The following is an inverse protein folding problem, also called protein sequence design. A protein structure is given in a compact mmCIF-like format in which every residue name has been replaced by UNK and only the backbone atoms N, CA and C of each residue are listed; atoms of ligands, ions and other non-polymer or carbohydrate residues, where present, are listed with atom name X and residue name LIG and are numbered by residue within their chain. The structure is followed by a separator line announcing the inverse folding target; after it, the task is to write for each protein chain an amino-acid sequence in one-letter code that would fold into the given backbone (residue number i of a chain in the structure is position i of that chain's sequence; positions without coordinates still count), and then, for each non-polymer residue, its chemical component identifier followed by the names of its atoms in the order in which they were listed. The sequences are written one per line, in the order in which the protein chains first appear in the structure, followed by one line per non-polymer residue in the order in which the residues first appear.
data_IF_334381356428
#
_entry.id   IF_334381356428
#
_cell.length_a   1.000
_cell.length_b   1.000
_cell.length_c   1.000
_cell.angle_alpha   90.00
_cell.angle_beta   90.00
_cell.angle_gamma   90.00
#
_symmetry.space_group_name_H-M   'P 1'
#
loop_
_entity.id
_entity.type
_entity.pdbx_description
1 polymer ?
#
# COMPACT_ATOMS: atom_id res chain seq x y z
N UNK A 1 -72.97 -13.36 37.96
CA UNK A 1 -73.17 -11.80 38.35
C UNK A 1 -73.18 -10.96 36.80
N UNK A 2 -73.72 -10.11 36.64
CA UNK A 2 -73.83 -9.24 35.51
C UNK A 2 -72.60 -8.60 35.25
N UNK A 3 -72.34 -9.36 33.29
CA UNK A 3 -72.15 -8.04 32.49
C UNK A 3 -72.09 -6.62 32.43
N UNK A 4 -71.78 -5.78 31.14
CA UNK A 4 -71.29 -6.75 30.31
C UNK A 4 -69.87 -5.51 28.90
N UNK A 5 -69.84 -5.96 27.80
CA UNK A 5 -69.77 -5.19 26.73
C UNK A 5 -68.84 -4.10 26.41
N UNK A 6 -67.79 -4.00 25.33
CA UNK A 6 -68.10 -2.87 24.00
C UNK A 6 -67.25 -2.88 23.27
N UNK A 7 -67.65 -2.60 22.01
CA UNK A 7 -66.94 -2.61 20.53
C UNK A 7 -66.25 -1.46 20.69
N UNK A 8 -65.20 -1.43 19.43
CA UNK A 8 -64.32 -0.30 18.75
C UNK A 8 -64.62 1.00 18.84
N UNK A 9 -63.88 2.46 18.89
CA UNK A 9 -63.50 2.60 17.06
C UNK A 9 -62.19 3.91 17.36
N UNK A 10 -61.55 3.94 16.26
CA UNK A 10 -60.51 4.66 15.25
C UNK A 10 -60.32 5.79 16.32
N UNK A 11 -59.02 5.99 16.53
CA UNK A 11 -58.89 7.74 16.04
C UNK A 11 -57.61 7.78 15.62
N UNK A 12 -57.40 8.75 14.24
CA UNK A 12 -56.43 9.72 13.63
C UNK A 12 -56.28 10.45 14.39
N UNK A 13 -54.51 10.64 13.87
CA UNK A 13 -53.53 11.73 14.12
C UNK A 13 -52.11 11.19 13.60
N UNK A 14 -52.60 11.47 12.35
CA UNK A 14 -51.61 12.77 11.65
C UNK A 14 -49.75 12.91 11.58
N UNK A 15 -49.11 11.98 10.17
CA UNK A 15 -48.22 13.13 9.22
C UNK A 15 -47.27 13.63 10.41
N UNK A 16 -45.77 13.09 10.35
CA UNK A 16 -45.08 13.61 9.70
C UNK A 16 -44.34 12.99 8.71
N UNK A 17 -44.31 14.14 7.62
CA UNK A 17 -42.95 13.61 6.15
C UNK A 17 -41.74 14.08 6.56
N UNK A 18 -40.87 13.67 6.74
CA UNK A 18 -39.64 14.17 6.01
C UNK A 18 -39.27 13.69 4.63
N UNK A 19 -38.55 14.46 3.60
CA UNK A 19 -38.71 13.73 2.34
C UNK A 19 -37.28 13.14 2.18
N UNK A 20 -37.46 12.62 0.96
CA UNK A 20 -36.48 12.09 0.31
C UNK A 20 -34.70 13.42 0.34
N UNK A 21 -33.59 13.02 0.85
CA UNK A 21 -32.72 13.11 -0.23
C UNK A 21 -31.68 12.07 -0.90
N UNK A 22 -31.99 11.87 -2.12
CA UNK A 22 -31.47 11.07 -3.14
C UNK A 22 -30.24 11.33 -3.24
N UNK A 23 -29.35 10.86 -2.78
CA UNK A 23 -27.56 11.54 -3.21
C UNK A 23 -27.46 10.81 -4.54
N UNK A 24 -27.50 12.29 -5.13
CA UNK A 24 -27.06 12.26 -6.96
C UNK A 24 -26.31 11.60 -7.38
N UNK A 25 -26.02 10.53 -8.24
CA UNK A 25 -24.87 9.98 -8.93
C UNK A 25 -24.28 11.20 -9.58
N UNK A 26 -22.87 10.91 -9.33
CA UNK A 26 -21.95 11.96 -10.47
C UNK A 26 -21.79 11.67 -11.65
N UNK A 27 -22.24 12.72 -12.47
CA UNK A 27 -22.56 12.60 -13.72
C UNK A 27 -20.72 12.23 -14.51
N UNK A 28 -20.87 11.79 -15.47
CA UNK A 28 -20.20 11.45 -16.73
C UNK A 28 -18.99 12.35 -16.78
N UNK A 29 -18.02 12.55 -16.36
CA UNK A 29 -17.00 13.97 -17.01
C UNK A 29 -16.58 13.36 -18.62
N UNK A 30 -16.96 14.18 -19.70
CA UNK A 30 -16.25 14.06 -21.03
C UNK A 30 -14.95 14.00 -20.62
N UNK A 31 -14.45 13.04 -21.89
CA UNK A 31 -13.23 12.98 -22.77
C UNK A 31 -13.16 14.15 -23.18
N UNK A 32 -12.03 15.14 -23.05
CA UNK A 32 -11.38 16.33 -23.97
C UNK A 32 -10.40 16.31 -23.89
N UNK A 33 -9.59 16.07 -25.31
CA UNK A 33 -8.15 15.97 -25.16
C UNK A 33 -7.27 17.15 -25.77
N UNK A 34 -6.34 16.82 -25.52
CA UNK A 34 -4.84 17.33 -25.52
C UNK A 34 -4.91 19.15 -25.76
N UNK A 35 -4.37 19.70 -24.98
CA UNK A 35 -2.96 20.52 -25.74
C UNK A 35 -2.65 21.43 -24.23
N UNK A 36 -0.92 21.69 -24.52
CA UNK A 36 -0.41 21.74 -23.16
C UNK A 36 -0.55 23.53 -23.04
N UNK A 37 -0.42 23.52 -22.08
CA UNK A 37 0.41 25.04 -21.57
C UNK A 37 1.53 25.41 -20.22
N UNK A 38 2.30 25.88 -19.87
CA UNK A 38 2.85 25.92 -19.05
C UNK A 38 2.32 26.86 -18.07
N UNK A 39 2.46 27.42 -17.14
CA UNK A 39 2.59 28.60 -16.06
C UNK A 39 3.40 28.90 -15.64
N UNK A 40 4.05 30.23 -15.91
CA UNK A 40 5.16 30.86 -15.55
C UNK A 40 4.58 31.44 -13.96
N UNK A 41 5.61 31.11 -13.23
CA UNK A 41 5.75 32.83 -12.23
C UNK A 41 6.68 33.69 -12.39
N UNK A 42 5.86 34.75 -12.68
CA UNK A 42 6.28 36.16 -12.43
C UNK A 42 7.22 36.80 -11.34
N UNK A 43 8.34 37.05 -11.92
CA UNK A 43 9.50 37.84 -11.04
C UNK A 43 8.99 39.22 -11.14
N UNK A 44 8.34 40.25 -9.80
CA UNK A 44 8.79 41.44 -9.60
C UNK A 44 9.97 41.84 -8.56
N UNK A 45 11.03 42.33 -9.73
CA UNK A 45 11.79 43.32 -9.75
C UNK A 45 11.24 44.67 -8.84
N UNK A 46 11.73 44.91 -7.58
CA UNK A 46 12.17 46.25 -7.56
C UNK A 46 13.58 46.84 -6.81
N UNK A 47 13.88 47.33 -8.00
CA UNK A 47 14.96 48.55 -8.20
C UNK A 47 15.12 49.34 -6.96
N UNK A 48 15.75 49.61 -5.84
CA UNK A 48 16.06 51.28 -5.66
C UNK A 48 17.75 51.04 -5.11
N UNK A 49 17.95 52.04 -5.94
CA UNK A 49 19.23 53.04 -5.90
C UNK A 49 20.48 52.60 -4.96
N UNK A 50 21.78 52.60 -5.37
CA UNK A 50 23.41 52.92 -4.85
C UNK A 50 23.30 54.45 -4.40
N UNK A 51 24.26 54.77 -3.47
CA UNK A 51 24.67 55.79 -3.93
C UNK A 51 26.80 54.88 -2.93
N UNK A 52 26.88 55.85 -3.65
CA UNK A 52 28.81 55.81 -3.68
C UNK A 52 29.80 55.91 -2.42
N UNK A 53 30.57 55.33 -2.10
CA UNK A 53 32.22 55.12 -1.57
C UNK A 53 32.10 55.79 -0.42
N UNK A 54 33.28 55.02 0.71
CA UNK A 54 34.15 55.50 0.65
C UNK A 54 35.11 54.24 1.38
N UNK A 55 36.29 53.79 1.20
CA UNK A 55 37.40 52.74 1.64
C UNK A 55 37.32 52.72 3.15
N UNK A 56 37.52 51.56 3.50
CA UNK A 56 38.40 51.34 4.54
C UNK A 56 39.08 49.54 5.13
N UNK A 57 39.86 49.53 4.80
CA UNK A 57 40.35 48.07 4.82
C UNK A 57 40.25 47.82 6.61
N UNK A 58 39.41 46.23 7.11
CA UNK A 58 39.84 45.95 8.22
C UNK A 58 39.65 44.52 7.66
N UNK A 59 40.93 44.10 8.43
CA UNK A 59 41.35 42.20 8.51
C UNK A 59 40.27 41.34 9.69
N UNK A 60 39.63 40.34 9.12
CA UNK A 60 39.14 39.24 9.36
C UNK A 60 39.10 37.95 9.05
N UNK A 61 40.27 37.09 9.88
CA UNK A 61 39.86 36.06 9.95
C UNK A 61 38.85 34.84 9.21
N UNK A 62 39.90 34.24 8.13
CA UNK A 62 39.24 33.18 7.83
C UNK A 62 39.31 31.87 8.28
N UNK A 63 38.66 31.96 8.66
CA UNK A 63 37.94 30.92 9.46
C UNK A 63 37.64 29.35 8.33
N UNK A 64 38.15 28.07 8.05
CA UNK A 64 37.93 27.53 7.41
C UNK A 64 36.78 27.04 7.29
N UNK A 65 36.00 26.71 6.11
CA UNK A 65 34.63 26.90 5.06
C UNK A 65 34.47 25.12 5.68
N UNK A 66 34.15 24.85 6.84
CA UNK A 66 33.96 23.39 7.06
C UNK A 66 33.08 22.92 5.77
N UNK A 67 33.31 22.27 4.51
CA UNK A 67 32.15 21.91 3.70
C UNK A 67 31.66 20.94 4.42
N UNK A 68 31.19 21.01 5.12
CA UNK A 68 29.61 20.06 5.46
C UNK A 68 29.31 19.04 4.43
N UNK A 69 29.61 18.45 3.10
CA UNK A 69 29.65 17.80 2.32
C UNK A 69 28.21 16.70 2.85
N UNK A 70 27.28 17.25 2.93
CA UNK A 70 25.45 16.93 3.04
C UNK A 70 25.48 15.97 2.01
N UNK A 71 25.22 14.71 2.35
CA UNK A 71 25.16 13.59 1.13
C UNK A 71 24.38 14.13 -0.08
N UNK A 72 24.69 14.64 -1.51
CA UNK A 72 23.83 14.96 -2.20
C UNK A 72 22.65 13.83 -2.57
N UNK A 73 21.49 13.61 -1.66
CA UNK A 73 20.36 12.81 -2.20
C UNK A 73 19.41 13.49 -2.99
N UNK A 74 18.75 12.63 -3.75
CA UNK A 74 17.86 13.25 -5.00
C UNK A 74 16.63 14.08 -4.00
N UNK A 75 15.65 14.91 -4.72
CA UNK A 75 15.49 15.78 -4.41
C UNK A 75 13.82 14.91 -3.49
N UNK A 76 13.57 15.24 -2.32
CA UNK A 76 12.53 14.68 -1.13
C UNK A 76 10.90 15.04 -2.36
N UNK A 77 10.22 14.69 -1.60
CA UNK A 77 8.69 14.61 -2.48
C UNK A 77 8.20 15.68 -1.42
N UNK A 78 8.44 15.27 -0.05
CA UNK A 78 7.98 16.60 0.75
C UNK A 78 9.51 17.29 1.86
N UNK A 79 9.74 18.58 1.67
CA UNK A 79 10.41 19.12 2.71
C UNK A 79 10.28 18.74 3.86
N UNK A 80 11.79 18.12 4.09
CA UNK A 80 12.22 17.53 5.88
C UNK A 80 10.72 18.42 6.76
N UNK A 81 10.66 18.04 7.54
CA UNK A 81 9.75 18.20 8.76
C UNK A 81 8.04 19.04 8.09
N UNK A 82 7.98 18.89 6.52
CA UNK A 82 7.19 19.78 6.02
C UNK A 82 5.67 18.04 5.35
N UNK A 83 5.39 17.08 6.17
CA UNK A 83 4.51 15.97 6.04
C UNK A 83 3.34 16.40 6.18
N UNK A 84 2.53 16.34 5.25
CA UNK A 84 0.93 15.83 5.26
C UNK A 84 0.66 15.75 6.51
N UNK A 85 0.11 16.49 7.53
CA UNK A 85 -0.31 15.91 8.90
C UNK A 85 -1.90 15.16 9.03
N UNK A 86 -2.43 14.69 8.02
CA UNK A 86 -3.31 13.58 8.12
C UNK A 86 -3.05 12.54 7.38
N UNK A 87 -2.77 11.70 7.79
CA UNK A 87 -2.62 10.08 6.65
C UNK A 87 -3.62 9.94 6.35
N UNK A 88 -3.96 10.11 5.13
CA UNK A 88 -5.24 9.83 3.99
C UNK A 88 -4.54 8.23 3.09
N UNK A 89 -4.05 7.17 3.68
CA UNK A 89 -3.93 6.08 3.23
C UNK A 89 -4.98 5.12 3.17
N UNK A 90 -5.65 5.06 1.61
CA UNK A 90 -6.53 4.17 0.90
C UNK A 90 -6.14 2.70 1.18
N UNK A 91 -5.46 1.59 2.00
CA UNK A 91 -5.72 0.45 1.78
C UNK A 91 -6.44 -0.66 1.55
N UNK A 92 -6.73 -0.97 0.87
CA UNK A 92 -7.34 -2.19 0.20
C UNK A 92 -6.92 -3.41 0.38
N UNK A 93 -5.27 -3.81 0.53
CA UNK A 93 -4.99 -5.00 0.71
C UNK A 93 -5.14 -5.52 2.10
N UNK A 94 -5.80 -6.55 2.32
CA UNK A 94 -5.95 -7.10 3.90
C UNK A 94 -5.05 -8.57 3.70
N UNK A 95 -3.89 -8.79 4.81
CA UNK A 95 -3.43 -9.68 4.67
C UNK A 95 -4.17 -11.09 5.80
N UNK A 96 -5.50 -10.36 6.38
CA UNK A 96 -6.31 -11.50 6.75
C UNK A 96 -6.72 -12.49 6.02
N UNK A 97 -6.74 -11.87 4.41
CA UNK A 97 -7.67 -12.55 3.68
C UNK A 97 -6.82 -14.43 3.35
N UNK A 98 -5.28 -14.15 3.34
CA UNK A 98 -4.86 -15.26 3.64
C UNK A 98 -5.03 -16.02 4.78
N UNK A 99 -4.98 -15.62 5.70
CA UNK A 99 -5.47 -16.42 7.15
C UNK A 99 -7.14 -16.79 6.86
N UNK A 100 -7.93 -16.23 6.39
CA UNK A 100 -9.96 -16.58 5.72
C UNK A 100 -9.12 -17.95 4.93
N UNK A 101 -8.44 -17.87 3.89
CA UNK A 101 -8.20 -19.14 2.84
C UNK A 101 -7.57 -20.45 3.60
N UNK A 102 -6.69 -19.90 4.37
CA UNK A 102 -6.25 -21.05 5.51
C UNK A 102 -7.70 -22.28 6.18
N UNK A 103 -8.38 -21.42 6.64
CA UNK A 103 -9.79 -21.46 7.21
C UNK A 103 -10.38 -22.32 6.36
N UNK A 104 -11.01 -21.68 5.22
CA UNK A 104 -11.73 -21.96 4.33
C UNK A 104 -11.55 -23.20 3.44
N UNK A 105 -10.28 -23.34 3.26
CA UNK A 105 -9.62 -24.72 2.45
C UNK A 105 -8.82 -25.59 3.42
N UNK A 106 -9.12 -25.77 4.42
CA UNK A 106 -7.89 -26.32 5.42
C UNK A 106 -8.46 -27.59 5.32
N UNK A 107 -7.36 -28.81 4.70
CA UNK A 107 -7.42 -29.65 4.27
C UNK A 107 -7.85 -30.74 2.96
N UNK A 108 -8.09 -29.16 2.26
CA UNK A 108 -8.83 -29.74 0.79
C UNK A 108 -7.33 -29.63 -0.35
N UNK A 109 -7.59 -30.52 -1.11
CA UNK A 109 -6.73 -30.41 -2.65
C UNK A 109 -6.00 -29.06 -3.16
N UNK A 110 -6.98 -28.05 -2.88
CA UNK A 110 -7.18 -26.57 -3.09
C UNK A 110 -6.12 -25.49 -2.81
N UNK A 111 -6.26 -26.48 -1.30
CA UNK A 111 -5.49 -25.57 -0.38
C UNK A 111 -4.02 -26.31 -0.55
N UNK A 112 -3.63 -27.31 -0.65
CA UNK A 112 -2.14 -28.34 -1.59
C UNK A 112 -1.62 -27.69 -2.37
N UNK A 113 -3.01 -27.28 -3.13
CA UNK A 113 -2.33 -26.52 -5.03
C UNK A 113 -1.97 -25.16 -4.98
N UNK A 114 -2.01 -24.15 -3.72
CA UNK A 114 -2.37 -22.79 -3.50
C UNK A 114 -0.60 -22.65 -2.61
N UNK A 115 -0.57 -24.22 -1.93
CA UNK A 115 1.02 -24.11 -1.24
C UNK A 115 1.97 -24.54 -2.66
N UNK A 116 1.62 -25.09 -3.29
CA UNK A 116 2.68 -25.80 -4.52
C UNK A 116 2.57 -24.67 -5.43
N UNK A 117 1.91 -23.72 -5.31
CA UNK A 117 1.83 -22.50 -6.42
C UNK A 117 3.06 -21.60 -6.37
N UNK A 118 3.38 -20.89 -6.76
CA UNK A 118 4.03 -19.33 -6.80
C UNK A 118 3.08 -18.34 -5.64
N UNK A 119 1.64 -19.08 -5.34
CA UNK A 119 1.15 -18.25 -3.88
C UNK A 119 2.09 -18.41 -2.54
N UNK A 120 2.65 -19.95 -3.17
CA UNK A 120 2.73 -20.71 -1.50
C UNK A 120 3.81 -20.04 -0.40
N UNK A 121 4.79 -19.19 -0.80
CA UNK A 121 5.38 -18.35 0.02
C UNK A 121 4.42 -17.15 1.11
N UNK A 122 3.67 -17.01 0.68
CA UNK A 122 2.52 -16.27 1.20
C UNK A 122 1.70 -16.53 2.31
N UNK A 123 1.73 -17.14 2.51
CA UNK A 123 0.97 -18.46 3.53
C UNK A 123 2.11 -18.53 4.86
N UNK A 124 3.47 -18.64 4.47
CA UNK A 124 4.69 -19.03 5.00
C UNK A 124 5.34 -17.46 5.78
N UNK A 125 4.08 -16.00 5.59
CA UNK A 125 4.51 -14.94 6.39
C UNK A 125 4.36 -15.08 7.78
N UNK A 126 5.42 -14.01 8.47
CA UNK A 126 4.85 -13.93 9.74
C UNK A 126 3.79 -13.26 10.31
N UNK A 127 2.82 -14.10 10.53
CA UNK A 127 1.25 -12.96 10.92
C UNK A 127 1.24 -11.75 11.92
N UNK A 128 2.21 -12.12 12.67
CA UNK A 128 2.27 -10.65 13.94
C UNK A 128 2.60 -9.49 12.98
N UNK A 129 3.40 -9.72 11.94
CA UNK A 129 3.98 -8.84 11.24
C UNK A 129 2.81 -7.76 10.41
N UNK A 130 1.85 -8.79 9.74
CA UNK A 130 1.48 -8.69 8.72
C UNK A 130 -0.11 -7.40 8.76
N UNK A 131 -0.03 -7.52 9.73
CA UNK A 131 -1.55 -6.63 10.36
C UNK A 131 -0.96 -5.21 10.04
N UNK A 132 -2.03 -4.65 9.19
CA UNK A 132 -1.31 -3.07 8.48
C UNK A 132 -1.50 -1.79 9.36
N UNK A 133 -0.36 -1.31 9.08
CA UNK A 133 0.15 -0.10 9.61
C UNK A 133 0.49 0.83 8.88
N UNK A 134 -1.02 1.94 8.98
CA UNK A 134 -0.86 2.98 8.03
C UNK A 134 0.05 4.06 8.57
N UNK A 135 0.17 3.99 9.61
CA UNK A 135 1.49 4.94 10.38
C UNK A 135 2.52 4.78 9.63
N UNK A 136 3.31 3.72 9.59
CA UNK A 136 4.01 3.20 9.03
C UNK A 136 4.45 3.72 7.62
N UNK A 137 3.58 2.84 6.66
CA UNK A 137 3.71 2.75 5.41
C UNK A 137 3.36 4.86 5.17
N UNK A 138 2.30 5.41 5.66
CA UNK A 138 2.33 6.86 5.60
C UNK A 138 3.98 7.61 5.80
N UNK A 139 4.50 7.26 7.14
CA UNK A 139 5.62 7.83 7.36
C UNK A 139 6.71 7.39 6.15
N UNK A 140 6.83 6.16 5.77
CA UNK A 140 7.99 5.88 4.53
C UNK A 140 7.58 6.93 3.09
N UNK A 141 5.82 6.95 2.76
CA UNK A 141 6.13 7.48 1.96
C UNK A 141 5.40 9.23 2.00
N UNK A 142 6.14 9.77 3.26
CA UNK A 142 6.14 10.79 3.40
C UNK A 142 8.05 11.68 3.56
N UNK A 143 8.36 10.64 3.30
CA UNK A 143 9.93 10.44 3.70
C UNK A 143 10.38 10.03 2.04
N UNK A 144 9.38 9.57 0.91
CA UNK A 144 9.87 9.48 -0.60
C UNK A 144 11.12 10.92 -0.92
N UNK A 145 11.94 10.00 -1.79
CA UNK A 145 12.82 10.51 -3.14
C UNK A 145 12.06 10.94 -4.29
N UNK A 146 12.71 11.78 -4.88
CA UNK A 146 12.00 11.66 -6.45
C UNK A 146 12.78 10.69 -7.30
N UNK A 147 12.59 10.14 -8.26
CA UNK A 147 13.47 9.43 -8.91
C UNK A 147 12.88 8.81 -10.48
N UNK A 148 13.44 8.85 -11.51
CA UNK A 148 13.21 8.41 -12.85
C UNK A 148 12.67 7.40 -13.26
N UNK A 149 13.66 5.99 -11.83
CA UNK A 149 13.39 4.79 -12.18
C UNK A 149 12.00 3.96 -11.99
N UNK A 150 11.65 3.87 -13.09
CA UNK A 150 10.53 3.12 -13.14
C UNK A 150 10.31 2.12 -12.12
N UNK A 151 9.58 1.43 -11.15
CA UNK A 151 9.41 0.34 -10.31
C UNK A 151 10.45 0.39 -9.13
N UNK A 152 10.56 1.94 -8.91
CA UNK A 152 12.03 1.69 -7.37
C UNK A 152 10.91 2.91 -6.71
N UNK A 153 11.02 3.05 -6.01
CA UNK A 153 10.43 3.55 -4.96
C UNK A 153 11.60 3.82 -3.65
N UNK A 154 12.12 5.30 -3.44
CA UNK A 154 13.45 5.52 -2.60
C UNK A 154 12.60 6.30 -1.64
N UNK A 155 13.45 6.04 -0.11
CA UNK A 155 13.08 6.81 1.16
C UNK A 155 14.24 6.88 1.61
N UNK A 156 13.50 7.93 2.66
CA UNK A 156 14.91 8.50 3.73
C UNK A 156 14.46 8.27 5.15
N UNK A 157 15.12 7.48 5.59
CA UNK A 157 14.74 7.21 7.09
C UNK A 157 16.16 7.15 7.78
N UNK A 158 15.97 7.97 9.05
CA UNK A 158 17.07 8.60 9.59
C UNK A 158 18.03 8.92 8.93
N UNK A 159 17.78 9.85 7.26
CA UNK A 159 18.56 10.05 7.01
C UNK A 159 18.99 8.85 6.07
N UNK A 160 18.94 8.03 6.14
CA UNK A 160 19.63 7.07 5.63
C UNK A 160 18.69 6.21 3.93
N UNK A 161 19.30 6.44 3.20
CA UNK A 161 18.45 5.83 1.95
C UNK A 161 17.90 4.52 1.91
N UNK A 162 16.49 4.33 1.70
CA UNK A 162 16.23 2.88 1.38
C UNK A 162 15.40 2.74 0.01
N UNK A 163 15.38 1.57 -0.47
CA UNK A 163 14.96 1.37 -1.88
C UNK A 163 14.34 0.36 -2.04
N UNK A 164 13.20 0.49 -2.31
CA UNK A 164 12.52 -0.75 -2.41
C UNK A 164 11.93 -0.53 -3.81
N UNK A 165 12.33 -1.82 -4.56
CA UNK A 165 11.93 -2.03 -5.75
C UNK A 165 11.37 -3.73 -6.04
N UNK A 166 10.83 -4.00 -7.32
CA UNK A 166 10.26 -5.33 -8.21
C UNK A 166 11.54 -6.34 -7.12
N UNK A 167 12.95 -6.47 -7.03
CA UNK A 167 13.47 -7.26 -6.47
C UNK A 167 12.98 -7.72 -4.71
N UNK A 168 13.13 -6.13 -4.12
CA UNK A 168 12.63 -6.54 -2.75
C UNK A 168 11.37 -7.13 -2.01
N UNK A 169 10.30 -6.61 -3.13
CA UNK A 169 9.15 -7.17 -3.53
C UNK A 169 9.11 -8.63 -3.47
N UNK A 170 9.95 -8.95 -4.18
CA UNK A 170 10.08 -10.61 -4.51
C UNK A 170 10.43 -11.23 -3.71
N UNK A 171 11.32 -11.00 -3.16
CA UNK A 171 12.14 -11.32 -1.58
C UNK A 171 11.33 -11.22 -0.59
N UNK A 172 10.60 -10.49 -0.21
CA UNK A 172 9.90 -10.49 0.96
C UNK A 172 8.28 -11.16 0.56
N UNK A 173 8.30 -11.52 -0.47
CA UNK A 173 6.76 -11.84 -1.08
C UNK A 173 6.46 -13.17 -1.30
N UNK A 174 8.04 -13.57 -1.84
CA UNK A 174 8.04 -14.92 -2.23
C UNK A 174 7.57 -15.14 -4.06
N UNK A 175 7.11 -13.83 -4.37
CA UNK A 175 6.63 -13.82 -5.99
C UNK A 175 7.47 -13.90 -6.76
N UNK A 176 7.28 -14.69 -7.89
CA UNK A 176 8.43 -14.32 -9.06
C UNK A 176 8.29 -12.88 -9.59
N UNK A 177 8.98 -12.05 -9.71
CA UNK A 177 8.74 -10.99 -10.20
C UNK A 177 9.61 -10.47 -11.24
N UNK A 178 10.39 -11.30 -12.05
CA UNK A 178 11.16 -11.69 -13.12
C UNK A 178 10.06 -11.18 -14.25
N UNK A 179 11.35 -10.13 -15.18
CA UNK A 179 10.33 -9.79 -16.47
C UNK A 179 10.23 -11.14 -17.29
N UNK A 180 9.04 -10.97 -17.67
CA UNK A 180 8.76 -12.04 -18.41
C UNK A 180 9.64 -11.93 -19.49
N UNK A 181 10.55 -12.83 -20.14
CA UNK A 181 11.54 -12.63 -21.58
C UNK A 181 10.50 -13.62 -22.34
N UNK A 182 10.24 -12.47 -23.19
CA UNK A 182 9.43 -12.52 -24.76
C UNK A 182 9.98 -13.69 -25.19
N UNK A 183 9.27 -14.95 -25.01
CA UNK A 183 9.24 -16.14 -25.70
C UNK A 183 8.75 -15.37 -27.12
N UNK A 184 10.04 -15.33 -27.86
CA UNK A 184 9.98 -15.17 -29.14
C UNK A 184 9.71 -16.81 -29.76
N UNK A 185 8.36 -17.46 -29.86
CA UNK A 185 7.84 -18.59 -30.29
C UNK A 185 6.70 -18.94 -29.84
N UNK A 186 6.16 -19.25 -31.27
CA UNK A 186 4.67 -19.70 -31.61
C UNK A 186 4.39 -20.45 -30.42
N UNK A 187 3.65 -20.02 -29.70
CA UNK A 187 2.84 -20.93 -28.80
C UNK A 187 1.39 -20.69 -29.44
N UNK A 188 1.03 -21.69 -29.93
CA UNK A 188 -0.12 -22.08 -30.60
C UNK A 188 -1.59 -21.84 -29.56
N UNK A 189 -2.08 -20.44 -29.85
CA UNK A 189 -2.84 -20.08 -29.08
C UNK A 189 -4.11 -21.38 -29.03
N UNK A 190 -4.31 -21.76 -28.00
CA UNK A 190 -5.12 -22.54 -27.58
C UNK A 190 -6.62 -22.02 -27.54
N UNK A 191 -7.24 -22.44 -28.80
CA UNK A 191 -8.76 -22.14 -28.76
C UNK A 191 -9.83 -21.59 -27.86
N UNK A 192 -10.15 -20.69 -27.90
CA UNK A 192 -11.60 -19.69 -27.55
C UNK A 192 -11.41 -19.08 -26.44
N UNK A 193 -10.95 -18.67 -25.98
CA UNK A 193 -11.10 -18.20 -24.66
C UNK A 193 -11.60 -16.63 -24.62
N UNK A 194 -12.86 -16.72 -24.41
CA UNK A 194 -13.64 -15.69 -24.59
C UNK A 194 -13.81 -14.64 -23.79
N UNK A 195 -12.84 -13.67 -23.46
CA UNK A 195 -12.59 -12.99 -22.19
C UNK A 195 -13.96 -12.60 -21.58
N UNK A 196 -14.27 -13.25 -20.27
CA UNK A 196 -15.54 -12.94 -19.07
C UNK A 196 -16.11 -14.26 -19.28
N UNK A 197 -16.06 -15.18 -20.28
CA UNK A 197 -16.67 -16.50 -19.90
C UNK A 197 -16.74 -17.47 -18.74
N UNK A 198 -15.23 -17.37 -18.41
CA UNK A 198 -14.65 -17.80 -16.58
C UNK A 198 -15.33 -16.93 -15.47
N UNK A 199 -15.51 -15.97 -16.11
CA UNK A 199 -16.51 -15.08 -15.21
C UNK A 199 -17.86 -14.94 -15.03
N UNK A 200 -18.25 -15.52 -15.86
CA UNK A 200 -20.05 -15.61 -15.82
C UNK A 200 -20.16 -16.97 -15.40
N UNK A 201 -19.33 -18.06 -15.37
CA UNK A 201 -19.35 -19.43 -15.16
C UNK A 201 -19.30 -19.81 -13.21
N UNK A 202 -18.13 -18.48 -13.45
CA UNK A 202 -17.88 -18.55 -11.71
C UNK A 202 -19.18 -18.06 -10.84
N UNK A 203 -19.66 -16.39 -11.66
CA UNK A 203 -20.38 -16.06 -10.09
C UNK A 203 -22.02 -16.00 -11.01
N UNK A 204 -22.28 -16.41 -12.11
CA UNK A 204 -23.28 -16.56 -12.48
C UNK A 204 -24.51 -15.13 -12.74
N UNK A 205 -23.98 -14.49 -13.21
CA UNK A 205 -23.66 -12.52 -13.11
C UNK A 205 -22.90 -12.01 -14.19
N UNK A 206 -23.96 -11.30 -15.20
CA UNK A 206 -22.89 -10.33 -15.44
C UNK A 206 -23.05 -8.66 -15.29
N UNK A 207 -23.94 -8.25 -14.30
CA UNK A 207 -23.61 -6.89 -14.29
C UNK A 207 -23.86 -6.31 -12.67
N UNK A 208 -22.81 -7.44 -11.62
CA UNK A 208 -22.82 -7.24 -10.17
C UNK A 208 -20.83 -7.03 -10.08
N UNK A 209 -21.03 -6.12 -9.22
CA UNK A 209 -19.36 -5.76 -8.96
C UNK A 209 -19.10 -7.02 -8.06
N UNK A 210 -18.34 -8.38 -7.73
CA UNK A 210 -18.13 -9.05 -7.30
C UNK A 210 -17.17 -8.40 -6.23
N UNK A 211 -17.36 -8.49 -4.96
CA UNK A 211 -16.48 -7.97 -3.87
C UNK A 211 -15.22 -9.25 -3.40
N UNK A 212 -14.25 -8.89 -2.70
CA UNK A 212 -13.38 -9.92 -2.01
C UNK A 212 -14.52 -10.79 -0.50
N UNK A 213 -15.14 -9.91 -0.09
CA UNK A 213 -16.02 -10.44 0.57
C UNK A 213 -17.16 -11.30 0.55
N UNK A 214 -17.31 -11.09 -0.75
CA UNK A 214 -18.66 -12.19 -1.29
C UNK A 214 -17.92 -13.49 -1.96
N UNK A 215 -16.45 -13.28 -2.55
CA UNK A 215 -16.05 -14.19 -2.95
C UNK A 215 -16.11 -15.37 -1.86
N UNK A 216 -15.24 -15.09 -0.48
CA UNK A 216 -15.15 -15.37 0.71
C UNK A 216 -16.39 -16.08 1.10
N UNK A 217 -17.70 -15.30 1.11
CA UNK A 217 -18.92 -16.43 1.57
C UNK A 217 -19.00 -17.20 0.47
N UNK A 218 -18.80 -17.35 -0.42
CA UNK A 218 -19.27 -18.20 -1.56
C UNK A 218 -18.54 -19.36 -1.22
N UNK A 219 -17.05 -19.18 -1.08
CA UNK A 219 -15.83 -20.63 -0.59
C UNK A 219 -16.66 -20.89 0.73
N UNK A 220 -17.15 -20.44 1.57
CA UNK A 220 -18.10 -20.67 2.70
C UNK A 220 -19.01 -21.63 2.50
N UNK A 221 -19.76 -21.62 1.53
CA UNK A 221 -20.71 -22.39 1.34
C UNK A 221 -20.24 -23.94 1.08
N UNK A 222 -21.38 -24.42 1.82
CA UNK A 222 -20.45 -26.29 1.37
C UNK A 222 -21.42 -26.79 0.33
N UNK A 223 -22.14 -26.15 -0.70
CA UNK A 223 -22.89 -26.62 -1.64
C UNK A 223 -21.71 -25.95 -3.23
N UNK A 224 -21.01 -25.66 -2.29
CA UNK A 224 -19.85 -24.69 -3.69
C UNK A 224 -19.32 -26.08 -4.40
N UNK A 225 -19.69 -25.86 -6.18
CA UNK A 225 -18.84 -27.07 -6.82
C UNK A 225 -17.17 -26.55 -6.63
N UNK A 226 -16.74 -28.20 -6.19
CA UNK A 226 -15.28 -28.40 -6.22
C UNK A 226 -14.52 -27.81 -6.99
N UNK A 227 -14.81 -27.16 -8.41
CA UNK A 227 -14.40 -26.25 -9.28
C UNK A 227 -13.81 -25.24 -9.28
N UNK A 228 -15.02 -24.54 -8.80
CA UNK A 228 -14.73 -23.08 -8.73
C UNK A 228 -14.23 -22.75 -7.16
N UNK A 229 -13.61 -23.50 -5.88
CA UNK A 229 -13.30 -23.30 -4.69
C UNK A 229 -11.63 -22.40 -5.09
N UNK A 230 -10.78 -23.50 -6.37
CA UNK A 230 -9.77 -23.03 -6.43
C UNK A 230 -9.12 -21.48 -7.27
N UNK A 231 -10.34 -20.73 -7.79
CA UNK A 231 -9.98 -19.71 -8.81
C UNK A 231 -11.06 -19.06 -7.86
N UNK A 232 -11.88 -19.06 -6.90
CA UNK A 232 -12.35 -17.89 -6.15
C UNK A 232 -11.41 -18.15 -5.27
N UNK A 233 -10.54 -18.82 -4.51
CA UNK A 233 -9.49 -18.90 -3.90
C UNK A 233 -7.80 -17.67 -4.23
N UNK A 234 -7.55 -18.13 -5.26
CA UNK A 234 -6.96 -17.31 -6.32
C UNK A 234 -7.39 -15.76 -6.44
N UNK A 235 -8.78 -15.44 -6.73
CA UNK A 235 -9.34 -13.98 -7.40
C UNK A 235 -9.27 -13.20 -6.13
N UNK A 236 -9.32 -13.79 -4.79
CA UNK A 236 -9.47 -13.35 -3.38
C UNK A 236 -7.79 -12.94 -3.18
N UNK A 237 -7.07 -13.68 -3.20
CA UNK A 237 -5.29 -13.44 -3.30
C UNK A 237 -5.03 -11.99 -3.96
N UNK A 238 -5.10 -12.65 -5.53
CA UNK A 238 -4.52 -11.63 -6.33
C UNK A 238 -5.86 -10.06 -5.85
N UNK A 239 -7.44 -10.31 -5.88
CA UNK A 239 -7.73 -8.96 -5.47
C UNK A 239 -7.60 -8.39 -4.61
N UNK A 240 -8.19 -8.65 -3.35
CA UNK A 240 -7.69 -8.38 -2.24
C UNK A 240 -6.41 -8.23 -1.42
N UNK A 241 -5.37 -8.92 -1.82
CA UNK A 241 -4.22 -8.71 -1.58
C UNK A 241 -3.28 -8.10 -2.71
N UNK A 242 -3.11 -8.51 -3.67
CA UNK A 242 -1.70 -8.23 -4.77
C UNK A 242 -2.82 -7.01 -5.36
N UNK A 243 -4.30 -6.55 -5.83
CA UNK A 243 -4.40 -5.65 -6.84
C UNK A 243 -4.89 -4.07 -5.98
N UNK A 244 -4.77 -4.48 -4.85
CA UNK A 244 -5.67 -2.35 -4.08
C UNK A 244 -4.81 -1.74 -5.19
N UNK A 245 -5.89 -0.91 -5.81
CA UNK A 245 -5.76 -0.40 -6.63
C UNK A 245 -4.75 0.88 -6.66
N UNK A 246 -4.59 1.51 -5.99
CA UNK A 246 -3.41 2.24 -5.24
C UNK A 246 -2.22 2.07 -5.35
N UNK A 247 -1.73 0.67 -5.21
CA UNK A 247 -0.13 0.63 -5.36
C UNK A 247 -0.13 -1.07 -5.48
N UNK A 248 -0.63 -1.87 -6.19
CA UNK A 248 -0.49 -3.15 -6.45
C UNK A 248 0.10 -4.08 -5.37
N UNK A 249 -0.30 -4.55 -4.15
CA UNK A 249 -0.42 -5.26 -2.72
C UNK A 249 1.03 -4.44 -2.04
N UNK A 250 1.88 -3.59 -2.18
CA UNK A 250 2.64 -2.52 -1.83
C UNK A 250 2.74 -2.05 -0.51
N UNK A 251 1.67 -2.08 0.32
CA UNK A 251 1.60 -1.62 1.54
C UNK A 251 1.99 -2.94 2.62
N UNK A 252 1.65 -4.39 2.36
CA UNK A 252 2.31 -5.37 2.98
C UNK A 252 3.54 -5.64 2.93
N UNK A 253 4.29 -5.64 1.57
CA UNK A 253 5.60 -5.73 1.24
C UNK A 253 6.24 -4.71 1.33
N UNK A 254 5.74 -3.67 1.55
CA UNK A 254 6.81 -2.51 1.92
C UNK A 254 6.81 -2.70 3.74
N UNK A 255 6.02 -2.84 4.32
CA UNK A 255 6.29 -2.83 5.87
C UNK A 255 6.89 -4.14 6.00
N UNK A 256 6.71 -5.36 5.40
CA UNK A 256 7.66 -6.63 5.76
C UNK A 256 9.33 -5.93 5.92
N UNK A 257 9.39 -5.39 4.64
CA UNK A 257 10.66 -4.61 3.94
C UNK A 257 11.12 -4.29 5.10
N UNK A 258 10.21 -2.73 5.36
CA UNK A 258 10.65 -1.95 6.35
C UNK A 258 11.20 -2.45 7.66
N UNK A 259 10.86 -3.75 8.32
CA UNK A 259 10.72 -4.32 9.40
C UNK A 259 12.28 -5.27 9.19
N UNK A 260 12.38 -6.02 7.78
CA UNK A 260 13.77 -6.61 7.84
C UNK A 260 14.73 -5.41 7.54
N UNK A 261 14.26 -4.11 7.48
CA UNK A 261 15.40 -3.42 6.46
C UNK A 261 16.33 -2.19 7.83
N UNK A 262 15.04 -2.37 9.20
CA UNK A 262 14.95 -1.39 10.31
C UNK A 262 14.70 -2.27 11.15
N UNK A 263 15.66 -3.18 11.71
CA UNK A 263 15.56 -4.23 12.97
C UNK A 263 14.89 -3.36 14.00
N UNK A 264 15.19 -2.45 14.40
CA UNK A 264 14.67 -1.16 15.57
C UNK A 264 13.53 -0.96 15.28
N UNK A 265 12.59 -0.87 14.15
CA UNK A 265 11.00 -0.45 13.92
C UNK A 265 10.36 -1.83 14.37
N UNK A 266 10.88 -3.21 14.20
CA UNK A 266 10.46 -4.40 14.44
C UNK A 266 10.38 -4.50 15.74
N UNK A 267 11.18 -4.09 16.56
CA UNK A 267 11.23 -4.60 18.23
C UNK A 267 10.24 -3.57 19.10
N UNK A 268 9.32 -2.57 18.44
CA UNK A 268 8.70 -1.93 18.74
C UNK A 268 7.39 -2.49 18.00
N UNK A 269 7.04 -3.63 17.62
CA UNK A 269 5.67 -4.36 17.89
C UNK A 269 5.58 -4.93 18.76
N UNK A 270 3.93 -5.34 18.60
CA UNK A 270 3.44 -5.97 20.07
C UNK A 270 4.59 -7.35 20.08
N UNK A 271 4.72 -8.27 19.42
CA UNK A 271 5.83 -9.85 19.25
C UNK A 271 6.75 -10.07 18.03
N UNK A 272 7.52 -9.11 18.54
CA UNK A 272 8.71 -8.88 17.57
C UNK A 272 9.29 -10.46 17.09
N UNK A 273 9.60 -11.22 18.14
CA UNK A 273 10.26 -12.59 17.81
C UNK A 273 9.57 -13.52 17.46
N UNK A 274 8.24 -13.43 17.30
CA UNK A 274 6.87 -13.89 16.97
C UNK A 274 7.13 -14.23 15.29
N UNK A 275 7.45 -15.60 15.25
CA UNK A 275 7.30 -16.01 13.23
C UNK A 275 6.33 -17.13 12.83
N UNK A 276 5.59 -17.25 14.01
CA UNK A 276 4.29 -17.83 13.18
C UNK A 276 3.79 -17.20 12.03
N UNK A 277 3.50 -18.60 11.20
CA UNK A 277 2.84 -18.21 9.98
C UNK A 277 1.63 -18.42 10.19
N UNK A 278 0.71 -18.23 8.76
CA UNK A 278 -0.97 -18.31 8.22
C UNK A 278 -1.04 -19.44 8.84
N UNK A 279 -0.19 -20.34 8.68
CA UNK A 279 -0.67 -22.04 8.46
C UNK A 279 -1.02 -22.02 9.95
N UNK A 280 -0.28 -21.28 11.07
CA UNK A 280 -0.16 -21.91 12.59
C UNK A 280 -1.47 -20.92 13.33
N UNK A 281 -1.18 -19.52 12.36
CA UNK A 281 -2.33 -18.94 13.17
C UNK A 281 -2.81 -18.14 12.40
N UNK A 282 -3.87 -18.75 11.41
CA UNK A 282 -4.65 -17.75 10.60
C UNK A 282 -5.63 -16.51 10.94
N UNK A 283 -5.76 -16.58 12.36
CA UNK A 283 -6.09 -14.97 13.05
C UNK A 283 -5.66 -14.11 13.23
N UNK A 284 -4.21 -14.44 13.41
CA UNK A 284 -3.41 -13.52 13.77
C UNK A 284 -3.10 -12.00 13.03
N UNK A 285 -3.85 -12.07 12.28
CA UNK A 285 -4.24 -10.31 11.68
C UNK A 285 -5.58 -9.85 11.68
N UNK A 286 -6.41 -10.48 12.64
CA UNK A 286 -7.68 -10.03 12.50
C UNK A 286 -7.86 -9.00 13.78
N UNK A 287 -6.91 -8.96 14.26
CA UNK A 287 -6.82 -7.40 15.32
C UNK A 287 -6.52 -6.29 14.80
N UNK A 288 -7.87 -5.69 15.31
CA UNK A 288 -7.73 -3.96 15.28
C UNK A 288 -6.58 -3.18 15.98
N UNK A 289 -5.71 -3.74 16.35
CA UNK A 289 -4.91 -3.12 17.10
C UNK A 289 -3.62 -2.12 16.41
N UNK A 290 -3.23 -1.30 16.84
CA UNK A 290 -1.95 -0.43 15.77
C UNK A 290 -0.97 -1.33 15.92
N UNK A 291 -0.55 -1.68 14.84
CA UNK A 291 0.80 -2.51 14.37
C UNK A 291 2.11 -1.64 15.29
N UNK A 292 1.67 -0.58 15.03
CA UNK A 292 3.36 0.65 15.29
C UNK A 292 2.02 2.11 15.36
N UNK A 293 3.13 2.06 16.90
CA UNK A 293 2.50 4.04 16.94
C UNK A 293 3.44 5.02 16.59
N UNK A 294 2.84 6.13 16.13
CA UNK A 294 3.67 6.74 15.06
C UNK A 294 4.87 7.71 16.04
N UNK A 295 4.76 7.96 17.54
CA UNK A 295 5.51 8.24 18.64
C UNK A 295 6.75 6.88 18.80
N UNK A 296 6.52 5.83 17.82
CA UNK A 296 7.96 4.90 18.24
C UNK A 296 7.95 4.36 17.07
N UNK A 297 7.84 5.04 16.06
CA UNK A 297 8.49 5.25 14.18
C UNK A 297 9.50 6.53 14.41
N UNK A 298 8.78 7.46 15.33
CA UNK A 298 9.39 9.12 15.36
C UNK A 298 10.82 8.90 15.89
N UNK A 299 10.60 8.03 17.71
CA UNK A 299 11.43 7.62 18.15
C UNK A 299 12.76 6.83 17.68
N UNK A 300 12.56 5.46 16.99
CA UNK A 300 13.47 4.81 16.22
C UNK A 300 14.11 5.77 15.14
N UNK A 301 13.79 6.85 14.36
CA UNK A 301 14.01 7.24 13.37
C UNK A 301 15.23 8.73 14.05
N UNK A 302 14.50 9.18 15.46
CA UNK A 302 15.47 9.89 16.17
C UNK A 302 16.46 8.95 16.76
N UNK A 303 16.85 8.14 16.72
CA UNK A 303 18.22 7.44 17.48
C UNK A 303 19.67 8.05 16.67
N UNK A 304 20.33 8.19 17.38
CA UNK A 304 21.59 8.51 17.17
C UNK A 304 22.72 7.23 16.12
N UNK A 305 22.14 6.20 16.37
CA UNK A 305 22.60 4.79 15.53
C UNK A 305 21.18 4.22 14.95
N UNK A 306 20.77 4.44 13.79
CA UNK A 306 19.84 3.90 13.67
C UNK A 306 20.53 2.79 12.32
N UNK A 307 20.32 1.28 12.68
CA UNK A 307 21.19 0.38 11.72
C UNK A 307 19.77 0.44 10.62
N UNK A 308 19.98 0.71 8.98
CA UNK A 308 19.44 0.64 8.01
C UNK A 308 20.43 -0.79 7.06
N UNK A 309 19.61 -1.32 7.22
CA UNK A 309 20.38 -2.98 6.56
C UNK A 309 19.36 -3.00 4.64
N UNK A 310 19.95 -2.19 3.93
CA UNK A 310 19.85 -2.90 2.59
C UNK A 310 21.04 -2.19 1.48
N UNK A 311 21.10 -3.08 0.70
CA UNK A 311 21.88 -2.79 -0.31
C UNK A 311 21.82 -2.30 -1.41
N UNK A 312 22.26 -1.43 -1.24
CA UNK A 312 22.13 -0.45 -2.61
C UNK A 312 23.17 -0.80 -3.61
N UNK A 313 22.66 -1.75 -5.12
CA UNK A 313 22.94 -2.23 -5.79
C UNK A 313 24.24 -0.96 -6.75
N UNK A 314 25.07 -1.21 -7.03
CA UNK A 314 26.20 -0.39 -7.77
C UNK A 314 25.72 -0.20 -9.43
N UNK A 315 24.52 -0.37 -9.49
CA UNK A 315 24.05 -0.34 -10.86
C UNK A 315 23.70 0.80 -11.69
N UNK A 316 24.52 1.19 -11.78
CA UNK A 316 24.64 2.94 -12.73
C UNK A 316 23.49 3.99 -12.52
N UNK A 317 24.40 4.29 -11.63
CA UNK A 317 23.78 5.58 -10.24
C UNK A 317 22.95 6.32 -11.43
N UNK A 318 21.39 6.57 -10.64
CA UNK A 318 20.74 7.90 -11.23
C UNK A 318 21.53 9.26 -11.71
N UNK A 319 21.51 10.16 -12.17
CA UNK A 319 22.18 11.15 -12.47
C UNK A 319 22.10 12.04 -10.96
N UNK A 320 20.72 11.80 -10.37
CA UNK A 320 21.01 12.68 -8.95
C UNK A 320 21.44 12.26 -7.87
N UNK A 321 22.18 11.39 -8.26
CA UNK A 321 23.05 10.66 -7.09
C UNK A 321 24.46 10.63 -6.99
N UNK A 322 25.04 11.63 -7.09
CA UNK A 322 26.32 12.11 -7.80
C UNK A 322 26.96 12.01 -6.30
N UNK A 323 28.17 10.35 -6.14
CA UNK A 323 28.90 10.81 -5.18
C UNK A 323 30.04 11.97 -4.95
N UNK A 324 29.65 12.74 -4.05
CA UNK A 324 30.83 13.65 -4.34
C UNK A 324 32.51 12.55 -3.47
N UNK A 325 33.14 13.32 -4.65
CA UNK A 325 34.46 12.79 -4.95
C UNK A 325 35.39 13.35 -3.61
#
# INVERSE_FOLDING_TARGET
MVSPSSVTPSRRVTRSQCASDREANPKKIPRLGKTASRYAVSSTESELEEPASTDQKEAASTEPEFIVTTPTFPERLFARNCYPGKPRLNIYSKASIIGSLVKLLRGSPEMNCLLGSQFGALFHLPVSRCSNSEKLVHSLLSRQLVTMRLYELWFLFADKPLRFSLREFGDITGLKCEPEREKVGNGSESIDATPGRMWKELFETEDEDVTVPDVLRMLEQPSLPEWKRLPLALIALVDGLLQSTACYGFPLALQLFAFKAIPSLLEKIPEPNKTSSFLQEPEGCDSTNALLNFEDILLVETQTEVIVTYSIPDEGGDPKWKKSN
#
